data_IF_847677094349
#
_entry.id   IF_847677094349
#
_cell.length_a   1.000
_cell.length_b   1.000
_cell.length_c   1.000
_cell.angle_alpha   90.00
_cell.angle_beta   90.00
_cell.angle_gamma   90.00
#
_symmetry.space_group_name_H-M   'P 1'
#
loop_
_entity.id
_entity.type
_entity.pdbx_description
1 polymer ?
#
# COMPACT_ATOMS: atom_id res chain seq x y z
N UNK A 1 -31.03 -15.01 45.55
CA UNK A 1 -30.67 -14.54 45.01
C UNK A 1 -28.67 -14.66 44.44
N UNK A 2 -29.61 -15.08 43.02
CA UNK A 2 -28.50 -15.30 42.08
C UNK A 2 -27.58 -14.44 41.63
N UNK A 3 -26.14 -13.75 41.98
CA UNK A 3 -25.66 -12.98 41.49
C UNK A 3 -25.01 -13.28 39.68
N UNK A 4 -26.31 -12.92 39.35
CA UNK A 4 -25.71 -12.60 37.77
C UNK A 4 -24.44 -11.85 37.40
N UNK A 5 -23.16 -12.41 38.10
CA UNK A 5 -21.63 -11.96 37.45
C UNK A 5 -21.87 -11.48 35.85
N UNK A 6 -21.93 -10.29 35.73
CA UNK A 6 -22.15 -9.56 34.30
C UNK A 6 -20.92 -10.18 34.03
N UNK A 7 -20.47 -11.15 32.99
CA UNK A 7 -19.50 -10.90 31.84
C UNK A 7 -19.34 -9.48 31.51
N UNK A 8 -18.46 -8.50 31.91
CA UNK A 8 -18.10 -7.52 31.35
C UNK A 8 -17.12 -7.56 30.44
N UNK A 9 -17.41 -8.39 28.64
CA UNK A 9 -16.89 -8.34 27.69
C UNK A 9 -16.85 -6.72 27.27
N UNK A 10 -15.51 -6.52 27.46
CA UNK A 10 -15.29 -5.20 26.57
C UNK A 10 -15.42 -5.54 25.43
N UNK A 11 -16.63 -4.86 24.66
CA UNK A 11 -16.96 -5.36 23.43
C UNK A 11 -15.73 -4.72 22.54
N UNK A 12 -14.72 -5.61 21.99
CA UNK A 12 -13.82 -5.14 20.79
C UNK A 12 -14.09 -3.79 20.12
N UNK A 13 -13.58 -2.43 20.52
CA UNK A 13 -14.30 -1.56 20.07
C UNK A 13 -14.09 -1.61 18.68
N UNK A 14 -14.64 -1.73 17.66
CA UNK A 14 -15.07 -1.93 16.35
C UNK A 14 -13.88 -0.07 15.78
N UNK A 15 -13.07 -0.02 15.75
CA UNK A 15 -12.16 1.34 15.20
C UNK A 15 -13.08 1.55 13.62
N UNK A 16 -13.95 2.36 13.86
CA UNK A 16 -14.13 2.28 12.42
C UNK A 16 -13.41 3.72 11.90
N UNK A 17 -12.44 3.04 11.22
CA UNK A 17 -11.89 3.19 10.68
C UNK A 17 -11.67 4.26 9.14
N UNK A 18 -11.57 5.31 8.76
CA UNK A 18 -12.37 5.86 7.19
C UNK A 18 -11.54 5.03 6.47
N UNK A 19 -10.47 4.69 6.80
CA UNK A 19 -9.05 4.03 5.90
C UNK A 19 -10.04 2.47 5.62
N UNK A 20 -10.64 1.97 6.48
CA UNK A 20 -11.46 0.80 6.46
C UNK A 20 -12.75 1.22 5.20
N UNK A 21 -13.36 2.16 4.88
CA UNK A 21 -14.50 2.63 3.71
C UNK A 21 -14.10 2.54 2.65
N UNK A 22 -14.91 1.88 2.11
CA UNK A 22 -14.90 1.65 -0.03
C UNK A 22 -14.90 2.89 -0.34
N UNK A 23 -16.11 3.34 0.03
CA UNK A 23 -16.98 4.96 -0.37
C UNK A 23 -15.68 6.18 -0.30
N UNK A 24 -15.14 5.97 0.85
CA UNK A 24 -13.79 7.01 0.82
C UNK A 24 -12.98 6.49 -0.39
N UNK A 25 -12.66 5.34 -0.22
CA UNK A 25 -11.46 5.19 -1.25
C UNK A 25 -11.73 5.19 -3.29
N UNK A 26 -13.20 5.12 -2.94
CA UNK A 26 -13.83 5.66 -4.85
C UNK A 26 -13.77 7.04 -4.67
N UNK A 27 -13.81 7.99 -3.64
CA UNK A 27 -14.15 9.58 -3.57
C UNK A 27 -12.39 9.78 -3.78
N UNK A 28 -12.01 9.70 -3.09
CA UNK A 28 -10.42 9.47 -3.13
C UNK A 28 -9.81 8.91 -4.38
N UNK A 29 -10.04 8.46 -4.96
CA UNK A 29 -9.67 8.28 -6.18
C UNK A 29 -10.20 9.14 -7.85
N UNK A 30 -11.48 9.67 -7.41
CA UNK A 30 -12.03 10.40 -8.23
C UNK A 30 -11.12 11.83 -8.52
N UNK A 31 -11.12 11.99 -7.25
CA UNK A 31 -10.38 13.35 -7.01
C UNK A 31 -9.16 13.03 -7.71
N UNK A 32 -7.88 11.95 -6.89
CA UNK A 32 -6.30 11.90 -7.88
C UNK A 32 -6.73 11.78 -9.04
N UNK A 33 -7.79 11.13 -9.99
CA UNK A 33 -7.81 11.33 -11.18
C UNK A 33 -8.13 12.76 -12.02
N UNK A 34 -8.98 13.85 -11.76
CA UNK A 34 -9.58 14.66 -11.74
C UNK A 34 -7.81 15.50 -11.98
N UNK A 35 -7.21 15.61 -10.64
CA UNK A 35 -6.49 16.18 -10.15
C UNK A 35 -4.99 16.21 -10.89
N UNK A 36 -4.73 14.71 -11.96
CA UNK A 36 -4.03 14.22 -12.66
C UNK A 36 -4.23 14.79 -14.34
N UNK A 37 -5.63 14.62 -14.68
CA UNK A 37 -6.11 15.02 -15.79
C UNK A 37 -6.32 17.18 -15.55
N UNK A 38 -6.52 17.92 -14.93
CA UNK A 38 -6.39 18.89 -14.96
C UNK A 38 -4.71 19.59 -14.26
N UNK A 39 -3.81 19.25 -14.10
CA UNK A 39 -2.66 19.59 -13.17
C UNK A 39 -1.64 18.90 -13.50
N UNK A 40 -1.92 17.85 -13.78
CA UNK A 40 -0.51 16.57 -13.95
C UNK A 40 -0.19 15.92 -13.19
N UNK A 41 -0.84 16.30 -11.73
CA UNK A 41 -0.47 15.50 -9.98
C UNK A 41 -0.62 14.53 -10.41
N UNK A 42 0.69 13.28 -10.24
CA UNK A 42 0.72 12.50 -10.04
C UNK A 42 0.11 11.50 -8.60
N UNK A 43 -0.47 12.48 -7.75
CA UNK A 43 -0.90 11.52 -6.51
C UNK A 43 0.03 11.28 -5.33
N UNK A 44 -0.73 11.14 -3.97
CA UNK A 44 -0.03 11.50 -2.63
C UNK A 44 0.99 9.97 -2.55
N UNK A 45 1.97 10.51 -2.07
CA UNK A 45 2.45 9.04 -1.26
C UNK A 45 2.32 9.01 -0.05
N UNK A 46 1.46 8.08 0.38
CA UNK A 46 0.60 8.18 1.70
C UNK A 46 1.31 7.96 3.02
N UNK A 47 2.34 7.40 2.80
CA UNK A 47 2.75 7.12 4.12
C UNK A 47 4.32 7.52 4.37
N UNK A 48 4.59 8.76 3.18
CA UNK A 48 5.55 9.22 2.73
C UNK A 48 6.70 9.19 2.27
N UNK A 49 7.69 9.42 1.57
CA UNK A 49 9.06 8.88 0.44
C UNK A 49 10.17 8.60 1.94
N UNK A 50 10.08 8.97 3.04
CA UNK A 50 11.04 7.69 3.91
C UNK A 50 10.59 6.64 4.64
N UNK A 51 8.96 6.07 4.37
CA UNK A 51 8.50 4.55 4.20
C UNK A 51 8.99 4.44 2.63
N UNK A 52 8.88 4.69 1.96
CA UNK A 52 9.38 4.00 0.90
C UNK A 52 9.86 3.77 0.46
N UNK A 53 11.14 4.47 0.42
CA UNK A 53 12.60 4.52 0.51
C UNK A 53 13.21 2.92 1.56
N UNK A 54 12.80 3.08 2.79
CA UNK A 54 13.01 2.15 3.45
C UNK A 54 12.90 0.82 3.17
N UNK A 55 11.60 0.76 2.55
CA UNK A 55 11.24 -0.64 1.54
C UNK A 55 12.35 -0.82 0.60
N UNK A 56 12.58 0.65 -0.37
CA UNK A 56 13.20 0.12 -0.84
C UNK A 56 14.78 -0.56 -0.81
N UNK A 57 15.50 0.17 0.13
CA UNK A 57 16.30 -0.25 0.68
C UNK A 57 16.60 -1.72 1.38
N UNK A 58 15.19 -2.34 1.89
CA UNK A 58 15.17 -3.49 2.22
C UNK A 58 15.07 -4.39 0.97
N UNK A 59 14.41 -4.14 0.35
CA UNK A 59 14.34 -5.55 -0.70
C UNK A 59 15.41 -5.32 -1.80
N UNK A 60 16.22 -4.64 -1.69
CA UNK A 60 17.63 -4.15 -2.61
C UNK A 60 18.33 -4.78 -1.90
N UNK A 61 18.58 -4.35 -0.65
CA UNK A 61 19.89 -4.75 0.28
C UNK A 61 19.70 -5.85 0.93
N UNK A 62 18.43 -6.39 1.13
CA UNK A 62 18.35 -7.97 2.03
C UNK A 62 19.52 -8.84 0.97
N UNK A 63 19.68 -9.68 2.11
CA UNK A 63 20.61 -10.79 1.64
C UNK A 63 19.58 -12.09 1.74
N UNK A 64 18.49 -11.83 2.77
CA UNK A 64 17.38 -13.29 2.78
C UNK A 64 16.24 -12.71 1.63
N UNK A 65 16.53 -12.17 0.89
CA UNK A 65 15.55 -11.93 -0.45
C UNK A 65 16.14 -12.30 -1.64
N UNK A 66 16.03 -13.69 -2.15
CA UNK A 66 16.46 -14.56 -3.63
C UNK A 66 16.11 -13.16 -4.49
N UNK A 67 16.45 -12.59 -5.43
CA UNK A 67 16.42 -12.16 -6.81
C UNK A 67 15.31 -12.83 -6.98
N UNK A 68 15.19 -13.64 -7.69
CA UNK A 68 13.40 -14.72 -8.02
C UNK A 68 12.37 -14.11 -6.94
N UNK A 69 12.88 -13.80 -6.30
CA UNK A 69 11.58 -13.65 -5.10
C UNK A 69 10.39 -12.54 -6.01
N UNK A 70 8.95 -13.00 -5.60
CA UNK A 70 7.80 -12.41 -6.22
C UNK A 70 7.37 -11.79 -5.39
N UNK A 71 7.45 -10.09 -5.73
CA UNK A 71 6.47 -8.73 -5.19
C UNK A 71 5.11 -8.84 -5.26
N UNK A 72 4.65 -8.58 -3.77
CA UNK A 72 2.92 -8.16 -4.09
C UNK A 72 3.18 -6.46 -3.41
N UNK A 73 2.50 -5.41 -3.76
CA UNK A 73 2.49 -4.89 -3.85
C UNK A 73 0.61 -4.42 -3.00
N UNK A 74 0.28 -4.45 -1.92
CA UNK A 74 -1.22 -4.40 -1.66
C UNK A 74 -1.29 -2.44 -1.26
N UNK A 75 -2.56 -2.07 -2.22
CA UNK A 75 -2.40 -0.69 -2.01
C UNK A 75 -1.93 0.24 -2.33
N UNK A 76 -1.23 -0.58 -3.73
CA UNK A 76 -0.64 0.43 -3.95
C UNK A 76 -0.23 2.25 -4.98
N UNK A 77 -1.94 2.48 -4.98
CA UNK A 77 -2.41 3.87 -5.09
C UNK A 77 -1.38 4.20 -6.56
N UNK A 78 -0.95 5.57 -6.21
CA UNK A 78 -0.14 5.65 -7.51
C UNK A 78 0.53 4.87 -7.86
N UNK A 79 1.28 4.03 -7.42
CA UNK A 79 2.59 3.32 -7.81
C UNK A 79 3.80 3.36 -7.55
N UNK A 80 3.96 4.63 -6.73
CA UNK A 80 5.67 4.86 -6.38
C UNK A 80 6.50 4.27 -6.15
N UNK A 81 6.05 2.99 -5.34
CA UNK A 81 6.57 2.06 -4.63
C UNK A 81 7.57 1.24 -5.64
N UNK A 82 6.48 0.70 -6.83
CA UNK A 82 6.99 -0.39 -7.44
C UNK A 82 7.51 0.55 -8.53
N UNK A 83 7.31 1.77 -9.08
CA UNK A 83 8.29 2.28 -10.23
C UNK A 83 9.66 3.16 -9.43
N UNK A 84 9.81 3.10 -7.98
CA UNK A 84 11.14 3.45 -7.44
C UNK A 84 12.21 2.05 -6.91
N UNK A 85 11.36 0.98 -7.15
CA UNK A 85 11.38 -0.15 -7.07
C UNK A 85 12.54 -1.00 -8.49
N UNK A 86 11.72 -0.43 -9.46
CA UNK A 86 12.16 -0.91 -10.82
C UNK A 86 13.19 0.13 -11.17
N UNK A 87 13.27 1.42 -11.02
CA UNK A 87 14.00 2.35 -11.09
C UNK A 87 15.67 1.72 -10.14
N UNK A 88 15.67 1.57 -8.70
CA UNK A 88 17.01 1.39 -8.14
C UNK A 88 17.34 -0.30 -9.18
N UNK A 89 16.87 -1.87 -9.36
CA UNK A 89 17.09 -2.09 -10.09
C UNK A 89 17.66 -2.00 -11.27
N UNK A 90 16.83 -1.34 -12.05
CA UNK A 90 17.42 -0.74 -13.45
C UNK A 90 18.87 0.01 -13.19
N UNK A 91 19.19 0.59 -12.05
CA UNK A 91 20.40 1.37 -12.49
C UNK A 91 21.69 0.29 -11.62
N UNK A 92 21.03 -0.97 -10.80
CA UNK A 92 22.32 -1.84 -10.26
C UNK A 92 22.46 -2.72 -11.55
N UNK A 93 21.91 -2.60 -12.54
CA UNK A 93 22.26 -4.28 -13.50
C UNK A 93 21.97 -5.57 -12.92
N UNK A 94 20.93 -5.51 -12.06
CA UNK A 94 21.10 -7.01 -11.12
C UNK A 94 19.63 -7.58 -11.70
N UNK A 95 19.00 -7.16 -13.18
CA UNK A 95 17.78 -7.97 -13.46
C UNK A 95 18.10 -9.78 -13.30
N UNK A 96 16.91 -9.79 -12.36
CA UNK A 96 16.16 -10.89 -12.25
C UNK A 96 14.79 -10.30 -11.63
N UNK A 97 14.39 -9.40 -11.25
CA UNK A 97 13.01 -8.47 -10.52
C UNK A 97 12.03 -9.96 -11.17
N UNK A 98 11.27 -10.76 -10.41
CA UNK A 98 9.91 -12.09 -10.55
C UNK A 98 9.29 -10.81 -11.17
N UNK A 99 8.06 -11.51 -10.87
CA UNK A 99 7.01 -10.73 -11.84
C UNK A 99 6.29 -9.91 -9.86
N UNK A 100 5.96 -8.58 -10.64
CA UNK A 100 5.60 -7.82 -9.44
C UNK A 100 3.61 -8.07 -9.71
N UNK A 101 3.03 -8.61 -8.66
CA UNK A 101 1.67 -8.23 -8.69
C UNK A 101 1.10 -6.91 -7.70
N UNK A 102 0.52 -6.07 -8.81
CA UNK A 102 -0.18 -4.59 -8.04
C UNK A 102 -1.28 -5.25 -8.12
N UNK A 103 -2.38 -4.82 -6.12
CA UNK A 103 -3.30 -5.03 -5.95
C UNK A 103 -3.74 -3.65 -4.69
N UNK A 104 -4.64 -3.73 -5.89
CA UNK A 104 -5.11 -2.42 -5.30
C UNK A 104 -6.90 -2.18 -5.53
N UNK A 105 -7.75 -1.97 -4.65
CA UNK A 105 -9.16 -1.86 -4.10
C UNK A 105 -10.00 -1.02 -5.45
N UNK A 106 -8.91 -0.22 -6.41
CA UNK A 106 -9.15 0.47 -7.08
C UNK A 106 -9.83 -0.17 -8.72
N UNK A 107 -9.71 -1.15 -8.39
CA UNK A 107 -10.13 -2.31 -9.82
C UNK A 107 -11.18 -2.96 -9.82
N UNK A 108 -12.07 -3.03 -8.52
CA UNK A 108 -13.26 -4.01 -8.70
C UNK A 108 -15.01 -3.04 -9.09
N UNK A 109 -14.57 -3.42 -10.17
CA UNK A 109 -15.87 -2.92 -10.61
C UNK A 109 -16.63 -4.22 -11.22
#
# INVERSE_FOLDING_TARGET
MADESSMNVAEDEIICSKLADKEYWIEHYERELRNFEEFGDEGEIWFGRVAENRLVNYVSGSEELSKSSKLIDFGCGNGSLLRTLVCVALSQLQLHLGYVVILDFREMK
#
